data_IF_002494269736
#
_entry.id   IF_002494269736
#
_cell.length_a   1.000
_cell.length_b   1.000
_cell.length_c   1.000
_cell.angle_alpha   90.00
_cell.angle_beta   90.00
_cell.angle_gamma   90.00
#
_symmetry.space_group_name_H-M   'P 1'
#
loop_
_entity.id
_entity.type
_entity.pdbx_description
1 polymer ?
#
# COMPACT_ATOMS: atom_id res chain seq x y z
N UNK A 1 25.71 -8.62 1.65
CA UNK A 1 24.32 -8.91 2.64
C UNK A 1 23.39 -8.96 1.74
N UNK A 2 22.61 -9.77 2.07
CA UNK A 2 21.25 -9.33 1.50
C UNK A 2 20.69 -7.97 2.60
N UNK A 3 19.84 -7.09 2.02
CA UNK A 3 19.78 -5.88 3.15
C UNK A 3 18.80 -6.24 3.76
N UNK A 4 18.45 -6.55 5.41
CA UNK A 4 18.02 -6.69 6.09
C UNK A 4 17.07 -5.38 5.83
N UNK A 5 15.65 -5.72 5.00
CA UNK A 5 14.91 -4.51 5.26
C UNK A 5 13.80 -4.87 7.06
N UNK A 6 15.18 -3.49 8.02
CA UNK A 6 14.23 -2.93 9.21
C UNK A 6 13.77 -1.85 8.76
N UNK A 7 12.96 -1.74 7.75
CA UNK A 7 12.34 -0.74 7.06
C UNK A 7 10.81 -0.56 7.50
N UNK A 8 10.47 0.75 8.31
CA UNK A 8 9.11 1.33 7.93
C UNK A 8 8.97 1.23 6.90
N UNK A 9 7.18 0.83 6.23
CA UNK A 9 6.65 1.75 5.34
C UNK A 9 5.65 2.36 5.75
N UNK A 10 5.47 3.52 5.28
CA UNK A 10 4.94 5.19 5.50
C UNK A 10 3.70 5.42 4.73
N UNK A 11 2.64 4.99 4.77
CA UNK A 11 1.34 5.38 4.00
C UNK A 11 0.50 6.52 4.48
N UNK A 12 0.28 7.60 3.53
CA UNK A 12 -0.29 8.89 3.78
C UNK A 12 -1.75 8.27 3.59
N UNK A 13 -2.97 8.78 4.42
CA UNK A 13 -4.36 8.38 3.85
C UNK A 13 -5.33 9.62 4.10
N UNK A 14 -6.11 10.23 3.94
CA UNK A 14 -7.35 11.25 4.00
C UNK A 14 -7.72 11.65 4.95
N UNK A 15 -7.74 10.60 5.85
CA UNK A 15 -8.70 10.23 7.31
C UNK A 15 -8.21 9.06 7.71
N UNK A 16 -8.55 9.29 9.80
CA UNK A 16 -8.74 8.68 10.52
C UNK A 16 -9.25 7.27 10.22
N UNK A 17 -10.52 6.93 10.25
CA UNK A 17 -11.45 6.17 9.81
C UNK A 17 -10.66 5.15 8.67
N UNK A 18 -9.78 5.21 7.74
CA UNK A 18 -9.44 5.00 6.39
C UNK A 18 -8.35 4.36 7.49
N UNK A 19 -7.22 4.91 7.74
CA UNK A 19 -5.90 4.48 8.70
C UNK A 19 -6.23 3.62 9.50
N UNK A 20 -7.62 3.43 10.46
CA UNK A 20 -7.92 2.60 11.72
C UNK A 20 -7.91 1.56 10.56
N UNK A 21 -9.13 1.33 9.67
CA UNK A 21 -9.46 0.61 8.80
C UNK A 21 -8.56 -0.54 7.93
N UNK A 22 -7.36 0.21 7.19
CA UNK A 22 -6.08 -0.42 6.85
C UNK A 22 -4.97 -0.57 8.35
N UNK A 23 -5.52 -0.21 9.16
CA UNK A 23 -4.38 -0.64 10.37
C UNK A 23 -4.86 -2.20 10.48
N UNK A 24 -6.70 -2.38 11.01
CA UNK A 24 -7.24 -3.41 10.85
C UNK A 24 -6.72 -4.51 10.29
N UNK A 25 -6.30 -4.08 9.09
CA UNK A 25 -6.21 -5.26 7.73
C UNK A 25 -4.82 -5.77 7.75
N UNK A 26 -3.85 -4.89 8.41
CA UNK A 26 -2.50 -5.24 7.96
C UNK A 26 -2.15 -5.93 10.00
N UNK A 27 -2.96 -5.17 10.98
CA UNK A 27 -2.43 -6.18 12.10
C UNK A 27 -2.23 -7.53 12.35
N UNK A 28 -3.09 -8.31 11.41
CA UNK A 28 -3.12 -9.73 11.33
C UNK A 28 -1.91 -10.48 10.76
N UNK A 29 -0.71 -9.27 10.66
CA UNK A 29 0.32 -10.13 10.09
C UNK A 29 1.32 -8.64 9.70
N UNK A 30 1.37 -7.53 9.98
CA UNK A 30 2.61 -6.44 10.33
C UNK A 30 2.02 -5.72 11.65
N UNK A 31 2.87 -5.46 12.11
CA UNK A 31 2.94 -4.33 13.10
C UNK A 31 2.89 -3.13 12.75
N UNK A 32 1.77 -2.39 12.87
CA UNK A 32 0.99 -1.18 12.34
C UNK A 32 0.89 0.10 13.35
N UNK A 33 1.29 0.90 13.35
CA UNK A 33 0.32 2.20 14.43
C UNK A 33 0.31 3.19 12.94
N UNK A 34 -0.74 4.18 13.17
CA UNK A 34 -1.54 5.66 12.77
C UNK A 34 -1.00 6.51 13.62
N UNK A 35 -0.51 7.71 12.96
CA UNK A 35 -0.70 8.78 13.25
C UNK A 35 -0.97 10.25 12.77
N UNK A 36 -1.83 10.74 13.49
CA UNK A 36 -2.38 12.27 12.48
C UNK A 36 -1.02 13.17 12.23
N UNK A 37 -0.96 13.79 11.03
CA UNK A 37 -0.23 14.29 10.41
C UNK A 37 -0.41 15.81 9.72
N UNK A 38 -1.32 16.32 10.56
CA UNK A 38 -1.38 17.61 9.34
C UNK A 38 -3.30 17.50 8.94
N UNK A 39 -3.07 17.66 7.58
CA UNK A 39 -4.14 17.17 6.53
C UNK A 39 -4.36 15.63 6.38
N UNK A 40 -3.62 14.92 6.71
CA UNK A 40 -3.17 13.39 6.38
C UNK A 40 -3.24 12.75 7.66
N UNK A 41 -3.62 11.42 7.55
CA UNK A 41 -2.85 10.18 8.77
C UNK A 41 -1.98 9.32 8.38
N UNK A 42 -1.02 9.54 8.98
CA UNK A 42 0.12 8.58 8.43
C UNK A 42 0.20 6.85 9.38
N UNK A 43 0.04 6.10 8.23
CA UNK A 43 0.09 4.62 8.52
C UNK A 43 1.44 3.67 7.90
N UNK A 44 1.89 4.21 9.80
CA UNK A 44 3.39 2.68 9.69
C UNK A 44 3.43 1.23 9.88
N UNK A 45 4.11 0.98 8.52
CA UNK A 45 3.89 -0.45 8.99
C UNK A 45 5.55 -1.06 8.55
N UNK A 46 5.95 -1.87 10.04
CA UNK A 46 7.15 -2.83 9.84
C UNK A 46 7.58 -3.33 9.26
N UNK A 47 8.47 -3.47 7.97
CA UNK A 47 8.73 -4.82 7.15
C UNK A 47 9.76 -5.80 8.15
N UNK A 48 9.26 -7.01 8.04
CA UNK A 48 9.86 -8.16 8.52
C UNK A 48 10.91 -8.81 7.26
N UNK A 49 12.48 -8.96 8.31
CA UNK A 49 13.40 -9.20 7.80
C UNK A 49 13.57 -10.11 6.62
N UNK A 50 12.62 -10.49 5.36
CA UNK A 50 12.08 -11.40 4.30
C UNK A 50 12.12 -10.76 3.51
N UNK A 51 12.51 -11.31 1.98
CA UNK A 51 12.77 -10.77 0.96
C UNK A 51 11.26 -10.23 0.14
N UNK A 52 10.10 -11.24 0.55
CA UNK A 52 8.94 -11.00 -0.03
C UNK A 52 8.55 -10.20 0.69
N UNK A 53 8.60 -9.71 2.02
CA UNK A 53 7.48 -8.90 3.04
C UNK A 53 7.45 -7.98 2.32
N UNK A 54 7.80 -7.17 1.81
CA UNK A 54 7.64 -5.69 0.86
C UNK A 54 6.25 -6.16 -0.12
N UNK A 55 6.90 -6.65 -0.99
CA UNK A 55 5.86 -7.19 -2.03
C UNK A 55 4.36 -7.70 -1.37
N UNK A 56 4.75 -8.59 -0.55
CA UNK A 56 3.12 -9.21 0.48
C UNK A 56 2.56 -7.83 1.04
N UNK A 57 3.18 -6.80 1.75
CA UNK A 57 2.37 -5.80 1.95
C UNK A 57 1.76 -5.11 1.07
N UNK A 58 2.79 -4.51 0.31
CA UNK A 58 1.88 -3.53 -1.59
C UNK A 58 1.05 -4.18 -1.40
N UNK A 59 0.98 -4.98 -1.68
CA UNK A 59 0.05 -6.36 -2.25
C UNK A 59 -1.76 -6.49 -1.25
N UNK A 60 -1.40 -6.52 -0.26
CA UNK A 60 -2.49 -6.33 0.84
C UNK A 60 -2.57 -5.40 0.84
N UNK A 61 -1.95 -3.94 1.10
CA UNK A 61 -2.66 -2.09 0.51
C UNK A 61 -3.10 -2.03 -0.94
N UNK A 62 -2.85 -2.61 -1.51
CA UNK A 62 -3.04 -2.94 -2.89
C UNK A 62 -4.95 -3.05 -3.07
N UNK A 63 -4.99 -4.25 -2.66
CA UNK A 63 -6.13 -5.21 -2.17
C UNK A 63 -7.37 -4.24 -1.23
N UNK A 64 -6.81 -3.96 -0.24
CA UNK A 64 -7.26 -2.76 0.81
C UNK A 64 -8.05 -1.86 -0.03
N UNK A 65 -7.32 -1.24 -0.87
CA UNK A 65 -7.20 0.56 -1.32
C UNK A 65 -8.51 -0.28 -2.68
N UNK A 66 -8.76 -1.02 -3.39
CA UNK A 66 -9.45 -1.22 -4.24
C UNK A 66 -11.46 -1.34 -3.81
N UNK A 67 -10.75 -2.04 -2.27
CA UNK A 67 -12.37 -2.38 -1.62
C UNK A 67 -12.77 -0.88 -0.95
N UNK A 68 -11.61 -0.08 -0.64
CA UNK A 68 -11.72 0.89 0.03
C UNK A 68 -12.39 2.38 -0.79
N UNK A 69 -12.37 1.97 -2.17
CA UNK A 69 -12.23 2.52 -3.41
C UNK A 69 -11.51 4.29 -3.78
N UNK A 70 -10.05 3.90 -3.18
CA UNK A 70 -8.98 4.92 -3.25
C UNK A 70 -7.95 4.34 -4.13
N UNK A 71 -8.06 5.10 -5.28
CA UNK A 71 -7.64 4.97 -7.04
C UNK A 71 -5.66 4.98 -6.62
N UNK A 72 -5.37 6.00 -5.89
CA UNK A 72 -3.62 6.46 -5.50
C UNK A 72 -3.93 6.43 -4.09
N UNK A 73 -2.62 5.89 -3.86
CA UNK A 73 -2.16 5.67 -2.17
C UNK A 73 -0.46 6.18 -2.31
N UNK A 74 -0.29 7.27 -1.75
CA UNK A 74 1.40 7.96 -1.77
C UNK A 74 1.86 7.07 -0.14
N UNK A 75 2.95 6.74 -0.61
CA UNK A 75 3.80 5.81 0.50
C UNK A 75 5.36 6.06 0.47
N UNK A 76 6.08 6.06 1.25
CA UNK A 76 7.57 6.25 1.63
C UNK A 76 7.70 5.38 2.12
N UNK A 77 8.93 5.08 1.43
CA UNK A 77 10.40 4.31 1.89
C UNK A 77 11.72 4.72 1.84
N UNK A 78 12.42 4.68 3.01
CA UNK A 78 14.10 4.80 2.63
C UNK A 78 13.98 6.57 2.17
N UNK A 79 12.93 6.92 2.86
CA UNK A 79 13.11 8.62 2.67
C UNK A 79 12.82 9.44 1.23
N UNK A 80 12.00 8.25 0.38
CA UNK A 80 11.11 8.41 -0.97
C UNK A 80 9.83 7.84 -1.13
N UNK A 81 9.60 9.21 -1.75
CA UNK A 81 7.87 9.12 -1.84
C UNK A 81 7.52 8.20 -3.31
N UNK A 82 6.83 7.34 -3.26
CA UNK A 82 6.14 6.75 -3.95
C UNK A 82 4.61 6.63 -4.41
N UNK A 83 3.63 6.15 -5.36
CA UNK A 83 2.32 5.88 -5.81
C UNK A 83 2.30 4.79 -5.86
N UNK A 84 1.19 4.27 -5.31
CA UNK A 84 0.40 2.71 -5.43
C UNK A 84 -0.97 3.11 -5.62
N UNK A 85 -1.32 2.49 -6.86
CA UNK A 85 -2.07 2.68 -7.75
C UNK A 85 -2.99 1.32 -7.16
N UNK A 86 -4.48 1.61 -7.11
CA UNK A 86 -5.54 0.13 -6.83
C UNK A 86 -5.37 -0.72 -7.61
N UNK A 87 -5.73 0.03 -9.24
CA UNK A 87 -6.08 -0.61 -10.40
C UNK A 87 -7.97 -0.36 -10.76
N UNK A 88 -8.41 0.67 -9.50
CA UNK A 88 -9.40 1.09 -9.77
C UNK A 88 -9.25 2.20 -10.66
N UNK A 89 -8.84 2.30 -11.93
CA UNK A 89 -9.22 3.46 -13.22
C UNK A 89 -10.24 2.77 -13.78
N UNK A 90 -10.70 3.64 -14.73
CA UNK A 90 -11.98 2.72 -15.62
C UNK A 90 -11.48 1.54 -16.37
N UNK A 91 -12.51 0.94 -16.40
CA UNK A 91 -11.68 -0.23 -16.99
C UNK A 91 -11.36 -0.26 -18.91
N UNK A 92 -10.13 -0.05 -18.72
CA UNK A 92 -9.64 0.11 -20.33
C UNK A 92 -9.90 -1.42 -20.26
N UNK A 93 -10.85 -2.28 -20.90
CA UNK A 93 -10.86 -2.98 -21.61
C UNK A 93 -10.42 -2.69 -22.94
N UNK A 94 -8.76 -3.28 -23.03
CA UNK A 94 -8.60 -3.45 -24.06
C UNK A 94 -8.57 -4.58 -25.02
N UNK A 95 -9.92 -4.73 -25.54
CA UNK A 95 -10.07 -5.70 -26.67
C UNK A 95 -9.31 -5.72 -27.54
N UNK A 96 -9.01 -7.10 -27.73
CA UNK A 96 -8.38 -7.64 -29.27
C UNK A 96 -6.82 -6.81 -29.52
N UNK A 97 -6.37 -8.58 -29.09
CA UNK A 97 -5.16 -9.03 -30.30
C UNK A 97 -5.03 -10.52 -30.75
N UNK A 98 -6.36 -10.57 -31.69
CA UNK A 98 -6.22 -11.64 -32.20
C UNK A 98 -5.33 -11.58 -33.52
N UNK A 99 -3.89 -12.11 -33.41
CA UNK A 99 -2.26 -12.30 -34.41
C UNK A 99 -3.23 -13.83 -34.74
N UNK A 100 -3.81 -13.88 -36.02
CA UNK A 100 -3.66 -15.29 -36.80
C UNK A 100 -2.48 -15.38 -37.42
N UNK A 101 -1.71 -16.65 -37.43
CA UNK A 101 -0.76 -16.87 -38.21
C UNK A 101 -1.38 -17.39 -39.69
#
# INVERSE_FOLDING_TARGET
>A
MPAELNETLVFELPSSVRAQDLCERLRLRWHCDSYDCADVVLVAAELRPRADDLGLLLRAVKLWAGDAAMALIRFHLDGRSYILESGVGPLTVESDRTVSF
#
